data_IF_356569920538
#
_entry.id   IF_356569920538
#
_cell.length_a   1.000
_cell.length_b   1.000
_cell.length_c   1.000
_cell.angle_alpha   90.00
_cell.angle_beta   90.00
_cell.angle_gamma   90.00
#
_symmetry.space_group_name_H-M   'P 1'
#
loop_
_entity.id
_entity.type
_entity.pdbx_description
1 polymer ?
#
# COMPACT_ATOMS: atom_id res chain seq x y z
N UNK A 1 -9.11 20.66 -5.84
CA UNK A 1 -9.12 20.87 -4.04
C UNK A 1 -9.18 21.91 -3.45
N UNK A 2 -9.41 23.13 -3.22
CA UNK A 2 -9.65 24.33 -2.53
C UNK A 2 -11.14 24.54 -2.72
N UNK A 3 -11.45 24.19 -3.62
CA UNK A 3 -13.01 24.66 -4.36
C UNK A 3 -14.26 23.56 -3.70
N UNK A 4 -13.48 22.19 -3.28
CA UNK A 4 -13.77 21.44 -2.62
C UNK A 4 -14.40 21.78 -1.17
N UNK A 5 -13.24 22.38 -0.24
CA UNK A 5 -13.13 22.32 1.05
C UNK A 5 -14.56 23.79 1.05
N UNK A 6 -14.39 24.45 0.47
CA UNK A 6 -15.17 25.69 0.56
C UNK A 6 -16.78 25.80 0.28
N UNK A 7 -16.99 24.69 -0.58
CA UNK A 7 -18.37 23.77 -0.46
C UNK A 7 -18.73 23.36 0.45
N UNK A 8 -17.90 22.27 1.15
CA UNK A 8 -17.83 21.60 2.59
C UNK A 8 -18.30 22.32 3.52
N UNK A 9 -18.09 23.58 3.73
CA UNK A 9 -18.85 24.28 5.14
C UNK A 9 -20.04 24.98 5.12
N UNK A 10 -20.53 24.64 3.74
CA UNK A 10 -22.52 25.33 3.87
C UNK A 10 -23.11 23.84 3.74
N UNK A 11 -22.84 22.72 4.17
CA UNK A 11 -23.38 21.36 4.29
C UNK A 11 -23.70 21.36 5.91
N UNK A 12 -23.14 22.15 6.53
CA UNK A 12 -23.68 22.21 8.27
C UNK A 12 -25.06 22.16 8.88
N UNK A 13 -26.05 22.42 8.01
CA UNK A 13 -27.22 22.07 8.48
C UNK A 13 -27.91 20.57 7.73
N UNK A 14 -27.32 19.61 8.56
CA UNK A 14 -28.10 18.58 8.95
C UNK A 14 -28.38 17.80 8.25
N UNK A 15 -27.65 16.73 7.47
CA UNK A 15 -27.84 15.60 6.68
C UNK A 15 -29.55 15.94 6.40
N UNK A 16 -29.83 16.06 5.34
CA UNK A 16 -31.50 16.14 5.30
C UNK A 16 -31.55 14.84 3.41
N UNK A 17 -31.03 13.37 4.85
CA UNK A 17 -31.24 12.11 3.89
C UNK A 17 -30.58 11.73 2.55
N UNK A 18 -29.34 11.26 3.12
CA UNK A 18 -28.43 10.35 2.15
C UNK A 18 -28.58 10.26 0.70
N UNK A 19 -28.97 11.87 0.28
CA UNK A 19 -28.40 11.84 -1.40
C UNK A 19 -27.33 12.20 -2.27
N UNK A 20 -26.65 12.90 -1.12
CA UNK A 20 -24.83 13.25 -1.80
C UNK A 20 -24.45 12.08 -1.65
N UNK A 21 -23.99 11.18 -0.11
CA UNK A 21 -23.29 10.11 -0.36
C UNK A 21 -23.65 9.19 -1.39
N UNK A 22 -24.92 8.61 -1.71
CA UNK A 22 -25.60 7.66 -2.86
C UNK A 22 -25.21 8.58 -3.85
N UNK A 23 -25.29 9.86 -4.39
CA UNK A 23 -24.83 10.55 -5.39
C UNK A 23 -23.21 10.30 -5.73
N UNK A 24 -22.62 10.75 -4.61
CA UNK A 24 -21.18 10.11 -4.61
C UNK A 24 -20.57 8.66 -4.51
N UNK A 25 -21.26 7.74 -4.34
CA UNK A 25 -21.28 6.15 -4.61
C UNK A 25 -21.41 6.51 -5.93
N UNK A 26 -22.59 6.58 -6.39
CA UNK A 26 -22.96 5.98 -7.78
C UNK A 26 -21.97 6.97 -8.74
N UNK A 27 -21.56 8.49 -8.58
CA UNK A 27 -19.96 8.69 -9.16
C UNK A 27 -19.02 8.01 -9.10
N UNK A 28 -18.30 7.60 -7.88
CA UNK A 28 -17.45 6.71 -7.70
C UNK A 28 -17.71 5.20 -8.33
N UNK A 29 -19.02 5.04 -8.46
CA UNK A 29 -19.12 3.95 -8.99
C UNK A 29 -19.51 3.38 -10.87
N UNK A 30 -19.73 4.72 -10.86
CA UNK A 30 -19.70 4.95 -12.53
C UNK A 30 -18.47 5.23 -12.89
N UNK A 31 -17.21 5.98 -12.52
CA UNK A 31 -15.98 6.17 -12.88
C UNK A 31 -14.84 5.71 -11.97
N UNK A 32 -13.77 5.42 -12.92
CA UNK A 32 -12.74 5.31 -12.40
C UNK A 32 -12.08 6.05 -11.26
N UNK A 33 -12.29 6.36 -9.99
CA UNK A 33 -12.36 6.83 -9.04
C UNK A 33 -11.30 6.91 -8.85
N UNK A 34 -9.77 6.95 -9.41
CA UNK A 34 -8.42 6.75 -8.60
C UNK A 34 -7.32 7.93 -8.41
N UNK A 35 -6.45 7.71 -7.96
CA UNK A 35 -5.51 8.95 -7.42
C UNK A 35 -4.41 8.78 -8.67
N UNK A 36 -3.66 10.00 -8.79
CA UNK A 36 -2.10 9.59 -9.12
C UNK A 36 -1.04 9.34 -8.11
N UNK A 37 -0.53 8.06 -7.71
CA UNK A 37 -0.19 7.54 -6.93
C UNK A 37 1.38 7.18 -6.78
N UNK A 38 1.89 7.29 -7.84
CA UNK A 38 3.10 6.86 -8.01
C UNK A 38 4.02 8.36 -7.88
N UNK A 39 5.06 8.36 -7.27
CA UNK A 39 6.09 9.37 -6.70
C UNK A 39 7.49 8.95 -7.56
N UNK A 40 7.17 10.10 -8.40
CA UNK A 40 8.42 9.95 -9.41
C UNK A 40 9.32 11.41 -9.29
N UNK A 41 11.34 11.20 -9.78
CA UNK A 41 11.70 12.14 -10.11
C UNK A 41 12.26 11.58 -11.46
N UNK A 42 12.41 12.40 -12.58
CA UNK A 42 12.95 11.92 -13.91
C UNK A 42 14.17 12.99 -14.11
N UNK A 43 15.80 12.64 -14.08
CA UNK A 43 16.47 13.66 -14.63
C UNK A 43 17.58 13.31 -15.13
N UNK A 44 17.57 14.15 -16.35
CA UNK A 44 19.01 13.86 -16.60
C UNK A 44 19.81 15.26 -16.50
N UNK A 45 21.08 14.26 -16.29
CA UNK A 45 22.72 14.69 -15.79
C UNK A 45 23.64 14.55 -17.03
N UNK A 46 24.94 14.53 -16.80
CA UNK A 46 26.18 14.27 -17.47
C UNK A 46 26.26 12.82 -16.56
N UNK A 47 25.67 12.24 -15.87
CA UNK A 47 25.22 10.92 -15.77
C UNK A 47 24.47 10.21 -16.84
N UNK A 48 23.55 10.90 -17.64
CA UNK A 48 22.63 10.57 -18.86
C UNK A 48 21.18 10.91 -17.87
N UNK A 49 20.88 9.64 -18.14
CA UNK A 49 19.36 9.83 -17.89
C UNK A 49 18.51 8.91 -16.26
N UNK A 50 18.70 9.48 -15.38
CA UNK A 50 18.01 8.65 -14.45
C UNK A 50 16.78 8.87 -13.83
N UNK A 51 16.40 7.82 -13.34
CA UNK A 51 14.50 8.04 -12.97
C UNK A 51 14.89 7.51 -11.38
N UNK A 52 13.77 8.09 -10.36
CA UNK A 52 13.94 7.55 -9.26
C UNK A 52 12.00 7.22 -8.99
N UNK A 53 11.76 6.49 -7.98
CA UNK A 53 10.74 5.79 -7.76
C UNK A 53 10.23 4.74 -6.35
N UNK A 54 9.14 5.44 -5.64
CA UNK A 54 9.22 4.48 -4.14
C UNK A 54 7.82 4.71 -3.68
N UNK A 55 7.98 4.30 -2.16
CA UNK A 55 6.87 4.95 -1.24
C UNK A 55 7.01 6.91 -0.87
N UNK A 56 8.38 7.08 -1.09
CA UNK A 56 8.61 9.08 -0.36
C UNK A 56 8.28 10.05 -1.60
N UNK A 57 7.00 10.08 -1.45
CA UNK A 57 6.84 11.68 -1.55
C UNK A 57 7.51 12.88 -0.90
N UNK A 58 7.50 13.68 -1.83
CA UNK A 58 8.14 15.42 -1.81
C UNK A 58 7.32 15.81 -0.74
N UNK A 59 7.35 15.62 0.77
CA UNK A 59 6.13 16.03 1.97
C UNK A 59 6.53 16.24 2.82
N UNK A 60 6.88 17.12 3.60
CA UNK A 60 7.25 16.92 4.95
C UNK A 60 7.21 16.38 5.86
N UNK A 61 6.32 15.23 6.02
CA UNK A 61 5.81 14.10 6.44
C UNK A 61 6.99 13.05 6.45
N UNK A 62 7.57 13.27 5.77
CA UNK A 62 8.15 12.15 5.04
C UNK A 62 9.99 12.00 5.51
N UNK A 63 10.04 13.71 6.22
CA UNK A 63 11.44 13.92 6.69
C UNK A 63 11.79 14.56 7.56
N UNK A 64 12.73 13.99 8.93
CA UNK A 64 12.85 13.54 10.49
C UNK A 64 13.60 14.82 10.57
N UNK A 65 14.41 15.29 9.93
CA UNK A 65 14.90 16.74 10.48
C UNK A 65 14.13 17.77 10.20
N UNK A 66 13.24 18.03 9.47
CA UNK A 66 12.40 19.06 9.39
C UNK A 66 11.26 19.20 10.55
N UNK A 67 11.24 18.05 10.73
CA UNK A 67 10.15 17.71 12.25
C UNK A 67 10.66 18.19 13.38
N UNK A 68 11.66 18.51 13.64
CA UNK A 68 12.65 18.64 14.81
C UNK A 68 13.08 20.28 14.90
N UNK A 69 12.84 20.92 13.75
CA UNK A 69 13.09 22.53 13.47
C UNK A 69 11.83 22.95 13.90
N UNK A 70 10.78 23.10 13.17
CA UNK A 70 9.52 23.58 12.79
C UNK A 70 8.05 23.31 13.42
N UNK A 71 8.29 22.46 14.54
CA UNK A 71 7.34 21.97 15.07
C UNK A 71 6.86 22.11 16.21
N UNK A 72 6.59 23.43 16.60
CA UNK A 72 6.37 23.99 18.08
C UNK A 72 5.06 24.21 18.00
N UNK A 73 4.30 23.95 17.06
CA UNK A 73 2.50 24.21 16.43
C UNK A 73 1.99 23.08 16.81
N UNK A 74 2.50 22.15 16.70
CA UNK A 74 1.94 20.66 16.67
C UNK A 74 2.32 19.93 17.87
N UNK A 75 1.80 19.98 18.62
CA UNK A 75 2.62 18.92 20.24
C UNK A 75 2.77 17.55 19.57
N UNK A 76 2.19 16.53 18.89
CA UNK A 76 2.61 15.57 18.46
C UNK A 76 3.72 15.43 17.30
N UNK A 77 4.89 14.96 17.99
CA UNK A 77 6.24 14.70 17.05
C UNK A 77 6.54 13.73 16.54
N UNK A 78 6.13 13.78 15.20
CA UNK A 78 5.63 12.37 14.66
C UNK A 78 6.83 11.50 13.87
N UNK A 79 7.72 11.61 13.95
CA UNK A 79 8.82 10.76 13.85
C UNK A 79 8.67 10.49 12.03
N UNK A 80 10.02 10.07 11.31
CA UNK A 80 9.40 10.04 10.15
C UNK A 80 8.95 8.50 9.84
N UNK A 81 8.31 8.14 8.69
CA UNK A 81 7.35 6.55 8.29
C UNK A 81 8.75 5.90 7.60
N UNK A 82 8.78 4.61 8.09
CA UNK A 82 9.73 3.72 7.30
C UNK A 82 9.14 3.63 5.95
N UNK A 83 10.08 4.01 4.66
CA UNK A 83 9.50 4.08 3.67
C UNK A 83 11.25 3.42 2.81
N UNK A 84 10.81 2.55 1.35
CA UNK A 84 11.59 2.49 0.06
C UNK A 84 11.69 3.25 -0.68
N UNK A 85 12.73 3.61 -1.68
CA UNK A 85 12.77 4.69 -2.69
C UNK A 85 14.04 3.86 -3.68
N UNK A 86 13.81 3.42 -4.57
CA UNK A 86 14.95 3.37 -5.74
C UNK A 86 15.14 4.13 -6.53
N UNK A 87 16.68 4.24 -6.94
CA UNK A 87 17.20 5.33 -7.88
C UNK A 87 17.37 3.91 -8.99
N UNK A 88 17.39 4.92 -9.92
CA UNK A 88 17.05 3.47 -11.45
C UNK A 88 18.01 4.07 -12.79
N UNK A 89 19.12 3.72 -13.48
CA UNK A 89 19.80 4.43 -14.85
C UNK A 89 19.51 2.94 -15.67
N UNK A 90 19.70 3.50 -16.86
CA UNK A 90 19.68 2.70 -18.27
C UNK A 90 17.75 2.51 -18.64
N UNK A 91 18.06 1.51 -19.51
CA UNK A 91 16.48 1.32 -19.80
C UNK A 91 15.50 1.24 -18.87
N UNK A 92 15.57 0.63 -18.28
CA UNK A 92 14.49 0.98 -17.00
C UNK A 92 14.38 2.20 -16.91
N UNK A 93 14.73 3.27 -16.39
CA UNK A 93 14.53 4.95 -16.25
C UNK A 93 13.87 5.30 -17.30
N UNK A 94 14.70 4.92 -18.49
CA UNK A 94 13.61 5.14 -19.66
C UNK A 94 12.14 4.92 -19.35
N UNK A 95 12.12 3.75 -19.10
CA UNK A 95 10.71 3.07 -18.99
C UNK A 95 9.70 4.14 -17.78
N UNK A 96 10.67 4.58 -16.79
CA UNK A 96 9.61 5.05 -16.38
C UNK A 96 9.23 6.98 -16.98
N UNK A 97 10.41 7.17 -17.31
CA UNK A 97 10.00 8.49 -18.60
C UNK A 97 9.23 8.47 -19.45
N UNK A 98 8.72 7.20 -19.88
CA UNK A 98 7.68 7.23 -20.96
C UNK A 98 6.28 7.16 -20.33
N UNK A 99 5.62 6.38 -19.17
CA UNK A 99 5.11 6.48 -18.64
C UNK A 99 4.59 7.93 -18.18
N UNK A 100 5.54 8.66 -17.95
CA UNK A 100 5.40 10.06 -17.60
C UNK A 100 5.05 11.12 -18.70
N UNK A 101 5.94 10.76 -19.77
CA UNK A 101 5.12 11.56 -21.31
C UNK A 101 3.43 11.02 -21.77
N UNK A 102 3.58 9.66 -21.31
CA UNK A 102 2.18 9.31 -21.69
C UNK A 102 1.11 9.90 -20.88
N UNK A 103 1.43 10.24 -19.50
CA UNK A 103 0.48 10.81 -18.35
C UNK A 103 0.28 11.96 -18.64
N UNK A 104 1.52 12.82 -19.10
CA UNK A 104 1.74 14.73 -19.70
C UNK A 104 1.08 14.29 -20.89
N UNK A 105 0.80 13.50 -21.90
CA UNK A 105 -0.03 13.79 -22.80
C UNK A 105 -1.52 13.90 -22.78
N UNK A 106 -1.52 13.23 -21.79
CA UNK A 106 -3.12 13.30 -21.10
C UNK A 106 -3.77 14.39 -20.37
N UNK A 107 -2.56 14.93 -20.22
CA UNK A 107 -3.28 16.05 -19.06
C UNK A 107 -3.98 17.04 -19.86
N UNK A 108 -5.13 17.86 -19.70
CA UNK A 108 -5.57 18.99 -20.85
C UNK A 108 -4.94 20.40 -20.73
N UNK A 109 -4.04 20.47 -19.71
CA UNK A 109 -3.22 21.73 -19.96
C UNK A 109 -1.93 21.91 -20.51
N UNK A 110 -1.09 19.95 -20.48
CA UNK A 110 -0.06 19.69 -21.10
C UNK A 110 0.12 20.28 -22.50
N UNK A 111 -1.09 20.36 -23.19
CA UNK A 111 -1.64 20.55 -24.85
C UNK A 111 -0.34 22.02 -24.90
N UNK A 112 -0.49 23.36 -24.37
CA UNK A 112 -0.13 24.16 -24.46
C UNK A 112 1.50 24.39 -23.82
N UNK A 113 2.17 23.06 -23.09
CA UNK A 113 3.70 23.19 -22.35
C UNK A 113 4.33 22.45 -23.29
N UNK A 114 5.81 22.83 -23.27
CA UNK A 114 6.60 21.98 -23.47
C UNK A 114 7.15 20.77 -22.32
N UNK A 115 7.16 20.01 -22.59
CA UNK A 115 8.12 18.99 -21.97
C UNK A 115 9.57 18.76 -22.48
N UNK A 116 10.34 19.30 -21.24
CA UNK A 116 11.88 19.04 -21.41
C UNK A 116 12.30 17.81 -21.21
N UNK A 117 13.09 16.94 -21.91
CA UNK A 117 13.36 15.39 -21.52
C UNK A 117 12.16 14.30 -22.49
N UNK A 118 11.54 14.63 -23.55
CA UNK A 118 10.45 14.35 -24.05
C UNK A 118 11.72 13.63 -25.67
N UNK A 119 12.10 14.37 -25.98
CA UNK A 119 13.25 13.80 -27.15
C UNK A 119 14.60 12.76 -26.27
N UNK A 120 14.34 12.55 -25.06
CA UNK A 120 15.37 11.52 -24.78
C UNK A 120 14.69 10.11 -25.67
N UNK A 121 16.18 9.12 -25.30
CA UNK A 121 16.18 8.06 -26.32
C UNK A 121 16.71 7.25 -25.34
N UNK A 122 15.99 6.05 -25.66
CA UNK A 122 16.12 4.59 -24.82
C UNK A 122 17.93 4.69 -24.52
N UNK A 123 18.55 4.43 -23.43
CA UNK A 123 19.73 4.51 -23.25
C UNK A 123 19.65 2.83 -23.48
N UNK A 124 21.37 2.68 -23.96
CA UNK A 124 21.50 1.28 -24.27
C UNK A 124 21.48 0.38 -23.08
N UNK A 125 21.31 -1.09 -23.14
CA UNK A 125 21.59 -1.74 -22.01
C UNK A 125 23.17 -2.21 -21.84
N UNK A 126 23.27 -1.80 -20.50
CA UNK A 126 24.75 -2.06 -19.81
C UNK A 126 24.69 -3.61 -20.08
N UNK A 127 25.64 -3.91 -20.58
CA UNK A 127 26.39 -5.24 -20.76
C UNK A 127 27.86 -5.26 -19.78
N UNK A 128 28.30 -4.81 -19.32
CA UNK A 128 29.80 -5.03 -18.49
C UNK A 128 29.84 -3.73 -17.36
N UNK A 129 30.56 -4.18 -16.08
CA UNK A 129 30.42 -3.75 -15.10
C UNK A 129 29.35 -3.96 -13.97
N UNK A 130 29.36 -3.56 -12.40
CA UNK A 130 27.84 -3.82 -11.80
C UNK A 130 27.11 -3.46 -12.10
N UNK A 131 26.09 -4.19 -12.74
CA UNK A 131 24.68 -3.72 -13.02
C UNK A 131 23.57 -4.95 -12.40
N UNK A 132 22.07 -4.69 -12.38
CA UNK A 132 21.25 -5.08 -12.15
C UNK A 132 19.79 -5.51 -13.39
N UNK A 133 19.59 -6.78 -13.65
CA UNK A 133 18.65 -6.44 -14.62
C UNK A 133 16.99 -6.48 -13.73
N UNK A 134 16.53 -5.01 -14.39
CA UNK A 134 15.38 -4.06 -13.73
C UNK A 134 14.46 -4.30 -15.09
N UNK A 135 13.11 -4.23 -14.78
CA UNK A 135 11.93 -3.92 -15.27
C UNK A 135 11.28 -3.00 -14.73
N UNK A 136 11.20 -2.04 -15.23
CA UNK A 136 9.58 -0.86 -14.61
C UNK A 136 8.23 -1.20 -14.79
N UNK A 137 7.51 -1.65 -13.78
CA UNK A 137 6.16 -2.30 -14.00
C UNK A 137 4.89 -1.24 -13.70
N UNK A 138 4.00 -1.23 -13.50
CA UNK A 138 2.85 -0.53 -12.73
C UNK A 138 1.68 -0.94 -13.55
N UNK A 139 0.70 0.36 -12.75
CA UNK A 139 -1.11 0.34 -12.80
C UNK A 139 -1.02 2.04 -13.56
N UNK A 140 -1.88 1.53 -14.40
CA UNK A 140 -2.18 2.93 -15.49
C UNK A 140 -3.75 2.66 -15.62
N UNK A 141 -4.67 3.96 -15.99
CA UNK A 141 -6.12 3.70 -17.35
C UNK A 141 -5.67 4.76 -17.44
N UNK A 142 -5.93 4.31 -18.69
CA UNK A 142 -5.83 5.73 -20.06
C UNK A 142 -7.42 6.35 -20.03
N UNK A 143 -7.38 7.85 -19.60
CA UNK A 143 -8.59 8.75 -19.71
C UNK A 143 -9.87 8.45 -20.49
N UNK A 144 -9.06 8.09 -21.36
CA UNK A 144 -10.29 7.32 -23.04
C UNK A 144 -10.73 6.17 -22.63
N UNK A 145 -9.98 5.08 -21.91
CA UNK A 145 -10.56 3.89 -21.57
C UNK A 145 -9.94 3.16 -22.75
N UNK A 146 -9.15 3.64 -23.64
CA UNK A 146 -8.62 2.38 -24.60
C UNK A 146 -7.68 1.74 -23.98
N UNK A 147 -6.97 2.26 -23.24
CA UNK A 147 -5.20 1.06 -22.51
C UNK A 147 -5.54 1.30 -21.24
N UNK A 148 -4.81 0.41 -20.63
CA UNK A 148 -4.69 0.37 -19.58
C UNK A 148 -3.24 -0.48 -19.02
N UNK A 149 -2.41 -0.25 -18.08
CA UNK A 149 -1.01 -1.20 -17.27
C UNK A 149 -1.99 -1.83 -15.70
N UNK A 150 -1.72 -2.79 -16.10
CA UNK A 150 -2.01 -4.15 -15.11
C UNK A 150 -0.33 -4.72 -14.94
N UNK A 151 0.56 -4.60 -15.46
CA UNK A 151 2.14 -5.27 -15.20
C UNK A 151 2.41 -5.55 -14.12
N UNK A 152 2.28 -4.89 -12.77
CA UNK A 152 2.42 -4.91 -11.46
C UNK A 152 1.59 -5.65 -10.93
N UNK A 153 0.14 -6.00 -11.13
CA UNK A 153 -0.38 -7.03 -10.36
C UNK A 153 -0.22 -7.84 -11.00
N UNK A 154 -0.12 -8.18 -12.11
CA UNK A 154 0.54 -9.71 -12.87
C UNK A 154 2.29 -10.17 -12.60
N UNK A 155 2.67 -9.35 -12.32
CA UNK A 155 3.96 -9.46 -11.71
C UNK A 155 4.32 -9.89 -10.52
N UNK A 156 3.32 -9.17 -9.60
CA UNK A 156 3.31 -9.50 -8.30
C UNK A 156 3.14 -10.60 -8.33
N UNK A 157 1.87 -11.01 -8.79
CA UNK A 157 0.88 -12.97 -8.29
C UNK A 157 2.01 -13.42 -8.98
N UNK A 158 2.65 -13.17 -10.04
CA UNK A 158 3.79 -14.38 -10.86
C UNK A 158 4.71 -14.67 -9.92
N UNK A 159 5.32 -13.71 -9.66
CA UNK A 159 6.74 -13.59 -8.60
C UNK A 159 6.10 -14.71 -7.33
N UNK A 160 4.87 -14.66 -6.67
CA UNK A 160 4.66 -15.04 -5.35
C UNK A 160 4.01 -16.54 -5.77
N UNK A 161 4.08 -17.05 -7.34
CA UNK A 161 3.68 -18.07 -7.35
C UNK A 161 4.73 -18.84 -8.07
N UNK A 162 5.97 -18.16 -8.15
CA UNK A 162 7.42 -18.71 -8.33
C UNK A 162 8.05 -18.87 -7.13
N UNK A 163 7.59 -18.13 -5.88
CA UNK A 163 8.69 -18.44 -4.79
C UNK A 163 8.89 -19.92 -4.34
N UNK A 164 10.09 -19.97 -4.36
CA UNK A 164 10.37 -21.16 -3.73
C UNK A 164 10.49 -21.28 -2.02
N UNK A 165 11.18 -20.65 -1.27
CA UNK A 165 11.54 -20.47 0.55
C UNK A 165 10.88 -19.49 1.39
N UNK A 166 11.14 -17.74 0.47
CA UNK A 166 11.12 -16.79 1.12
C UNK A 166 10.17 -15.74 0.69
N UNK A 167 9.19 -15.18 1.36
CA UNK A 167 8.85 -13.97 1.12
C UNK A 167 9.14 -13.25 1.92
N UNK A 168 9.39 -11.46 1.58
CA UNK A 168 9.19 -10.44 2.37
C UNK A 168 8.35 -9.61 1.88
N UNK A 169 7.33 -8.80 3.00
CA UNK A 169 6.95 -8.36 2.09
C UNK A 169 6.68 -6.76 3.35
N UNK A 170 6.95 -5.32 2.74
CA UNK A 170 6.42 -4.82 3.40
C UNK A 170 5.30 -3.74 3.01
N UNK A 171 4.05 -3.38 3.38
CA UNK A 171 2.95 -2.82 3.07
C UNK A 171 2.45 -1.72 3.73
N UNK A 172 2.28 -0.90 3.21
CA UNK A 172 0.76 -0.38 4.39
C UNK A 172 -0.08 -0.83 4.43
N UNK A 173 -0.88 -1.31 3.77
CA UNK A 173 -2.37 -1.35 4.14
C UNK A 173 -2.23 -2.86 4.09
N UNK A 174 -1.68 -4.17 3.41
CA UNK A 174 -1.82 -5.54 2.95
C UNK A 174 -3.38 -5.87 3.13
N UNK A 175 -3.93 -5.67 2.24
CA UNK A 175 -5.55 -6.66 1.73
C UNK A 175 -5.79 -6.70 0.90
N UNK A 176 -4.99 -7.51 0.21
CA UNK A 176 -5.27 -7.99 -1.10
C UNK A 176 -5.73 -9.35 -0.91
N UNK A 177 -6.76 -10.30 -1.15
CA UNK A 177 -6.95 -11.56 -0.77
C UNK A 177 -6.70 -12.55 -2.28
N UNK A 178 -6.14 -11.83 -3.19
CA UNK A 178 -5.40 -12.13 -4.11
C UNK A 178 -4.04 -12.64 -3.75
N UNK A 179 -3.50 -11.74 -3.18
CA UNK A 179 -2.04 -11.85 -2.73
C UNK A 179 -1.94 -13.14 -1.42
N UNK A 180 -2.86 -13.25 -0.90
CA UNK A 180 -3.38 -13.86 0.43
C UNK A 180 -3.72 -15.63 0.12
N UNK A 181 -4.57 -15.68 -1.02
CA UNK A 181 -4.31 -16.79 -1.92
C UNK A 181 -3.00 -17.15 -2.10
N UNK A 182 -2.51 -16.59 -3.09
CA UNK A 182 -0.93 -17.20 -3.65
C UNK A 182 -0.05 -17.49 -2.21
N UNK A 183 -0.01 -16.54 -1.19
CA UNK A 183 0.72 -16.83 -0.03
C UNK A 183 0.48 -17.97 0.85
N UNK A 184 -1.23 -18.24 0.65
CA UNK A 184 -1.58 -19.54 1.68
C UNK A 184 -0.94 -21.06 0.71
N UNK A 185 -1.15 -20.84 -0.65
CA UNK A 185 -0.40 -21.91 -1.22
C UNK A 185 1.52 -22.25 -1.37
N UNK A 186 2.03 -20.96 -1.00
CA UNK A 186 3.87 -21.21 -0.63
C UNK A 186 3.26 -21.90 0.72
N UNK A 187 2.90 -21.43 1.58
CA UNK A 187 3.15 -21.54 3.08
C UNK A 187 2.73 -23.50 3.19
N UNK A 188 2.09 -23.95 2.30
CA UNK A 188 1.77 -25.09 2.24
C UNK A 188 2.61 -26.47 1.39
N UNK A 189 3.52 -25.68 0.91
CA UNK A 189 4.41 -26.04 0.57
C UNK A 189 5.50 -26.74 1.38
N UNK A 190 6.07 -27.89 1.43
CA UNK A 190 6.84 -28.39 2.75
C UNK A 190 8.51 -28.08 2.59
N UNK A 191 8.76 -27.41 1.31
CA UNK A 191 9.81 -26.68 1.16
C UNK A 191 9.83 -25.47 1.41
N UNK A 192 8.98 -24.77 0.89
CA UNK A 192 8.74 -23.16 1.43
C UNK A 192 8.93 -23.21 2.85
N UNK A 193 10.07 -21.88 3.19
CA UNK A 193 10.11 -21.58 5.03
C UNK A 193 9.62 -20.70 5.50
N UNK A 194 9.15 -19.66 5.18
CA UNK A 194 8.54 -18.43 5.69
C UNK A 194 8.03 -17.15 5.19
N UNK A 195 7.12 -16.44 5.18
CA UNK A 195 6.54 -15.51 4.93
C UNK A 195 6.70 -14.68 6.35
N UNK A 196 7.43 -13.41 5.67
CA UNK A 196 8.12 -12.12 6.40
C UNK A 196 6.62 -10.60 6.13
N UNK A 197 6.06 -10.37 6.78
CA UNK A 197 4.59 -9.05 6.80
C UNK A 197 5.74 -8.23 7.64
N UNK A 198 5.88 -6.59 7.37
CA UNK A 198 5.57 -5.91 7.83
C UNK A 198 5.32 -4.61 7.48
N UNK A 199 3.73 -4.08 8.62
CA UNK A 199 2.65 -3.87 7.85
C UNK A 199 2.35 -2.40 8.91
N UNK A 200 2.02 -1.46 8.35
CA UNK A 200 1.44 -0.17 9.46
C UNK A 200 0.28 -0.28 10.30
N UNK A 201 -0.07 -0.12 11.46
CA UNK A 201 -0.79 -0.30 12.46
C UNK A 201 -2.41 0.45 11.89
N UNK A 202 -3.63 -0.34 11.94
CA UNK A 202 -4.88 0.11 11.41
C UNK A 202 -5.34 1.40 12.12
N UNK A 203 -4.57 1.81 13.30
CA UNK A 203 -5.47 2.86 14.30
C UNK A 203 -4.10 4.52 13.54
N UNK A 204 -3.40 4.49 12.54
CA UNK A 204 -2.77 5.62 12.18
C UNK A 204 -2.69 5.72 10.82
N UNK A 205 -3.78 5.02 10.02
CA UNK A 205 -3.67 5.85 8.55
C UNK A 205 -4.44 6.85 8.56
N UNK A 206 -4.30 8.40 8.50
CA UNK A 206 -4.68 9.28 8.02
C UNK A 206 -5.15 9.88 6.81
N UNK A 207 -5.13 8.85 6.34
CA UNK A 207 -5.74 8.99 4.88
C UNK A 207 -6.81 8.37 4.51
N UNK A 208 -7.09 7.08 5.03
CA UNK A 208 -8.04 5.98 5.02
C UNK A 208 -7.96 5.17 6.19
N UNK A 209 -8.82 4.93 6.50
CA UNK A 209 -9.46 3.95 7.92
C UNK A 209 -9.21 2.83 7.36
N UNK A 210 -8.09 1.80 7.91
CA UNK A 210 -8.09 0.42 7.10
C UNK A 210 -8.70 -0.23 8.24
N UNK A 211 -10.30 -0.61 8.14
CA UNK A 211 -10.58 -1.74 8.85
C UNK A 211 -10.18 -2.52 9.59
N UNK A 212 -9.71 -2.73 10.52
CA UNK A 212 -9.17 -3.92 11.06
C UNK A 212 -9.90 -5.42 10.96
N UNK A 213 -11.10 -5.68 10.03
CA UNK A 213 -11.82 -6.14 9.25
C UNK A 213 -11.15 -7.05 8.14
N UNK A 214 -10.61 -6.11 7.82
CA UNK A 214 -9.94 -6.20 6.18
C UNK A 214 -8.69 -7.05 6.29
N UNK A 215 -7.91 -6.21 7.13
CA UNK A 215 -6.50 -7.36 7.76
C UNK A 215 -7.45 -8.70 8.49
N UNK A 216 -7.95 -8.98 8.85
CA UNK A 216 -8.34 -9.89 9.57
C UNK A 216 -8.55 -11.02 8.55
N UNK A 217 -9.29 -10.43 7.65
CA UNK A 217 -10.04 -11.32 5.84
C UNK A 217 -8.61 -11.58 5.55
N UNK A 218 -7.47 -10.71 5.19
CA UNK A 218 -6.60 -11.68 4.45
C UNK A 218 -5.62 -12.55 5.11
N UNK A 219 -5.42 -12.24 6.71
CA UNK A 219 -5.42 -13.25 7.43
C UNK A 219 -5.75 -14.71 7.48
N UNK A 220 -7.04 -14.19 7.65
CA UNK A 220 -7.77 -15.91 7.78
C UNK A 220 -7.47 -15.80 6.54
N UNK A 221 -7.60 -15.95 5.52
CA UNK A 221 -7.60 -15.86 4.09
C UNK A 221 -5.91 -16.59 4.08
N UNK A 222 -5.17 -15.92 4.57
CA UNK A 222 -3.66 -16.54 4.09
C UNK A 222 -3.35 -17.32 5.12
N UNK A 223 -3.73 -18.08 6.25
CA UNK A 223 -3.62 -19.20 6.86
C UNK A 223 -4.98 -20.41 6.82
N UNK A 224 -5.96 -20.15 5.74
CA UNK A 224 -7.17 -20.94 5.41
C UNK A 224 -6.69 -22.08 5.42
N UNK A 225 -7.17 -23.39 6.22
CA UNK A 225 -6.86 -24.43 5.97
C UNK A 225 -5.72 -25.04 6.38
N UNK A 226 -4.71 -23.92 7.00
CA UNK A 226 -3.02 -24.90 7.15
C UNK A 226 -3.26 -25.46 8.68
N UNK A 227 -2.37 -26.47 8.68
CA UNK A 227 -2.06 -27.08 10.02
C UNK A 227 -1.41 -25.49 10.71
N UNK A 228 -0.93 -25.94 11.94
CA UNK A 228 -0.32 -25.49 12.78
C UNK A 228 1.16 -25.60 12.60
N UNK A 229 1.99 -26.15 11.96
CA UNK A 229 3.40 -25.88 11.29
C UNK A 229 3.13 -24.94 9.97
N UNK A 230 2.33 -24.88 8.98
CA UNK A 230 2.35 -24.36 7.88
C UNK A 230 1.86 -22.98 8.77
N UNK A 231 1.24 -22.83 9.96
CA UNK A 231 0.75 -21.48 10.03
C UNK A 231 2.23 -20.61 11.17
N UNK A 232 3.24 -21.91 11.63
CA UNK A 232 4.26 -21.02 11.82
C UNK A 232 5.52 -20.60 11.21
N UNK A 233 5.30 -20.46 9.66
CA UNK A 233 5.90 -20.19 8.81
C UNK A 233 5.70 -18.45 8.42
N UNK A 234 4.57 -18.23 9.35
CA UNK A 234 3.75 -16.34 8.67
C UNK A 234 4.35 -15.88 9.95
N UNK A 235 4.73 -15.00 10.00
CA UNK A 235 5.49 -13.63 10.59
C UNK A 235 4.25 -12.36 10.16
N UNK A 236 3.75 -11.59 10.97
CA UNK A 236 3.00 -10.78 10.86
C UNK A 236 3.48 -9.39 11.54
N UNK A 237 4.28 -8.15 11.23
CA UNK A 237 4.74 -7.27 12.66
C UNK A 237 4.10 -6.21 11.98
N UNK A 238 4.25 -5.28 13.04
CA UNK A 238 3.89 -3.73 12.98
C UNK A 238 5.34 -3.05 13.72
N UNK A 239 5.75 -1.51 13.40
CA UNK A 239 6.54 -1.04 14.39
C UNK A 239 6.08 -0.83 15.82
N UNK A 240 6.64 -1.00 16.53
CA UNK A 240 6.56 -0.18 17.96
C UNK A 240 6.23 1.28 18.26
N UNK A 241 5.04 1.91 17.73
CA UNK A 241 5.03 3.19 17.86
C UNK A 241 4.25 4.38 18.81
N UNK A 242 4.64 3.09 20.03
CA UNK A 242 4.41 3.70 21.60
C UNK A 242 6.23 3.92 21.51
N UNK A 243 6.90 3.28 21.96
CA UNK A 243 8.36 3.54 21.89
C UNK A 243 8.90 4.23 20.67
N UNK A 244 8.68 4.40 19.37
CA UNK A 244 9.32 5.20 18.56
C UNK A 244 9.00 6.56 18.47
N UNK A 245 7.66 6.57 18.87
CA UNK A 245 7.41 8.02 19.33
C UNK A 245 8.66 8.88 20.53
N UNK A 246 8.91 7.92 21.74
CA UNK A 246 10.12 8.09 22.58
C UNK A 246 11.24 8.35 22.23
N UNK A 247 11.37 7.56 21.58
CA UNK A 247 13.01 6.99 21.07
C UNK A 247 13.60 7.46 19.82
N UNK A 248 12.94 8.34 18.74
CA UNK A 248 12.79 8.95 17.88
C UNK A 248 13.15 7.39 16.69
N UNK A 249 12.17 6.62 16.78
CA UNK A 249 12.53 5.54 15.65
C UNK A 249 11.16 5.76 14.64
N UNK A 250 11.13 5.39 13.77
CA UNK A 250 9.89 5.01 13.07
C UNK A 250 8.83 4.51 13.11
N UNK A 251 7.99 5.64 13.74
CA UNK A 251 6.30 5.22 13.83
C UNK A 251 5.30 4.83 12.90
N UNK A 252 5.87 3.87 11.89
CA UNK A 252 4.61 3.87 10.84
C UNK A 252 5.59 3.39 9.49
N UNK A 253 4.98 2.41 9.00
CA UNK A 253 5.44 1.56 7.84
C UNK A 253 4.84 2.39 6.49
N UNK A 254 5.20 2.99 5.22
CA UNK A 254 4.22 3.50 4.09
C UNK A 254 5.45 2.76 2.97
N UNK A 255 6.56 1.88 3.13
CA UNK A 255 6.90 1.21 2.27
C UNK A 255 6.05 0.26 1.28
N UNK A 256 6.32 -0.04 0.49
CA UNK A 256 5.92 -1.02 -0.56
C UNK A 256 6.87 -2.30 -1.19
N UNK A 257 7.45 -2.85 -0.65
CA UNK A 257 8.47 -3.78 -1.01
C UNK A 257 8.22 -4.65 -0.99
N UNK A 258 8.50 -5.81 -1.78
CA UNK A 258 8.35 -7.40 -2.12
C UNK A 258 10.13 -7.42 -1.88
N UNK A 259 10.49 -8.59 -1.10
CA UNK A 259 11.42 -9.59 -1.42
C UNK A 259 11.36 -10.70 -1.39
N UNK A 260 11.85 -11.69 -2.61
CA UNK A 260 11.39 -13.18 -2.84
C UNK A 260 12.78 -13.99 -2.86
N UNK A 261 13.02 -14.59 -1.95
CA UNK A 261 14.23 -15.49 -2.03
C UNK A 261 15.40 -15.42 -1.90
N UNK A 262 15.79 -14.03 -1.41
CA UNK A 262 17.18 -12.95 -2.09
C UNK A 262 17.33 -12.96 -3.10
N UNK A 263 16.65 -13.29 -4.35
CA UNK A 263 16.81 -13.08 -5.65
C UNK A 263 16.10 -12.15 -6.29
N UNK A 264 14.89 -11.91 -5.94
CA UNK A 264 14.12 -10.76 -6.17
C UNK A 264 13.38 -9.54 -5.63
N UNK A 265 13.49 -8.18 -5.45
CA UNK A 265 12.95 -7.25 -5.26
C UNK A 265 11.73 -6.17 -5.84
N UNK A 266 10.78 -5.60 -5.60
CA UNK A 266 9.89 -4.85 -6.04
C UNK A 266 9.96 -3.74 -5.04
N UNK A 267 10.40 -2.85 -5.73
CA UNK A 267 10.10 -1.33 -4.78
C UNK A 267 9.77 -0.48 -5.67
N UNK A 268 8.49 0.22 -5.14
CA UNK A 268 7.58 1.01 -5.70
C UNK A 268 6.45 1.83 -4.74
N UNK A 269 5.52 2.23 -5.23
CA UNK A 269 4.17 3.44 -4.86
C UNK A 269 3.29 2.17 -4.45
N UNK A 270 2.75 1.27 -5.15
CA UNK A 270 1.75 0.60 -5.12
C UNK A 270 1.39 -0.36 -4.11
N UNK A 271 0.31 -0.33 -3.18
CA UNK A 271 0.31 -0.90 -2.50
C UNK A 271 -1.00 -2.38 -2.52
N UNK A 272 -0.22 -3.03 -1.18
CA UNK A 272 -1.11 -4.54 -1.89
C UNK A 272 -2.77 -4.45 -1.57
N UNK A 273 -3.03 -3.75 -2.18
CA UNK A 273 -4.99 -3.25 -2.51
C UNK A 273 -5.19 -3.38 -4.00
N UNK A 274 -6.62 -3.88 -3.71
CA UNK A 274 -7.24 -3.76 -5.25
C UNK A 274 -6.54 -1.96 -5.65
N UNK A 275 -6.71 -1.16 -4.85
CA UNK A 275 -6.73 0.07 -5.65
C UNK A 275 -5.31 0.65 -6.35
N UNK A 276 -4.27 -0.17 -6.08
CA UNK A 276 -3.12 0.32 -6.38
C UNK A 276 -2.48 -0.84 -7.72
N UNK A 277 -3.53 -2.14 -7.53
CA UNK A 277 -3.40 -2.87 -8.86
C UNK A 277 -4.53 -2.90 -10.07
N UNK A 278 -5.57 -1.86 -9.99
CA UNK A 278 -6.66 -1.69 -10.78
C UNK A 278 -6.69 -0.20 -11.14
N UNK A 279 -6.68 0.79 -10.11
CA UNK A 279 -7.60 1.63 -10.17
C UNK A 279 -6.25 3.14 -10.19
N UNK A 280 -5.50 3.34 -9.37
CA UNK A 280 -4.50 4.11 -8.57
C UNK A 280 -3.45 4.21 -10.05
N UNK A 281 -2.67 5.22 -10.52
CA UNK A 281 -1.71 5.04 -11.43
C UNK A 281 -0.19 4.45 -10.64
N UNK A 282 0.15 3.83 -10.69
CA UNK A 282 1.42 3.28 -9.63
C UNK A 282 2.79 3.03 -10.91
N UNK A 283 3.92 2.92 -10.04
CA UNK A 283 4.94 2.82 -10.87
C UNK A 283 5.51 2.08 -9.74
N UNK A 284 6.57 0.93 -10.11
CA UNK A 284 7.29 0.17 -9.16
C UNK A 284 8.60 -0.21 -10.29
N UNK A 285 9.58 -0.84 -9.78
CA UNK A 285 10.35 -1.12 -10.19
C UNK A 285 10.66 -2.70 -9.74
N UNK A 286 10.97 -3.83 -10.49
CA UNK A 286 11.48 -5.00 -10.46
C UNK A 286 12.96 -4.97 -10.36
N UNK A 287 13.51 -5.34 -9.33
CA UNK A 287 15.15 -6.07 -9.57
C UNK A 287 15.31 -7.43 -9.20
N UNK A 288 15.97 -8.11 -10.60
CA UNK A 288 16.88 -9.12 -10.55
C UNK A 288 17.69 -9.42 -10.10
N UNK A 289 18.26 -10.39 -9.06
CA UNK A 289 19.35 -11.10 -8.82
C UNK A 289 19.95 -11.76 -10.15
N UNK A 290 20.97 -11.77 -10.48
CA UNK A 290 21.60 -12.62 -11.46
C UNK A 290 23.24 -13.31 -10.60
N UNK A 291 22.76 -14.76 -10.84
CA UNK A 291 23.69 -15.24 -9.88
C UNK A 291 25.50 -15.08 -10.69
N UNK A 292 25.10 -14.85 -12.25
CA UNK A 292 26.66 -14.99 -13.02
C UNK A 292 27.12 -13.48 -12.53
N UNK A 293 26.42 -12.58 -12.51
CA UNK A 293 26.97 -11.21 -12.48
C UNK A 293 27.07 -11.43 -10.97
N UNK A 294 26.98 -12.55 -9.70
CA UNK A 294 26.97 -12.38 -8.57
C UNK A 294 26.23 -11.20 -7.84
N UNK A 295 25.33 -10.61 -8.12
CA UNK A 295 24.21 -9.71 -7.58
C UNK A 295 23.78 -9.83 -6.11
N UNK A 296 23.48 -8.90 -5.81
CA UNK A 296 22.94 -9.44 -4.37
C UNK A 296 22.08 -8.25 -3.99
N UNK A 297 21.38 -8.04 -5.10
CA UNK A 297 20.19 -6.63 -4.40
C UNK A 297 19.25 -7.07 -3.10
N UNK A 298 18.77 -7.71 -3.75
CA UNK A 298 17.38 -8.58 -3.02
C UNK A 298 17.69 -8.95 -1.64
N UNK A 299 18.92 -9.45 -1.35
CA UNK A 299 19.51 -9.69 -0.17
C UNK A 299 20.19 -8.44 0.92
N UNK A 300 20.96 -8.04 -0.07
CA UNK A 300 21.60 -6.41 0.28
C UNK A 300 20.45 -5.36 1.06
N UNK A 301 19.56 -5.42 0.55
CA UNK A 301 18.21 -4.26 0.50
C UNK A 301 17.57 -5.63 1.59
N UNK A 302 17.11 -6.50 2.00
CA UNK A 302 16.77 -7.24 3.50
C UNK A 302 17.42 -6.92 3.92
N UNK A 303 19.05 -7.29 4.42
CA UNK A 303 19.94 -7.29 5.54
C UNK A 303 19.50 -6.03 5.76
N UNK A 304 19.76 -4.61 4.76
CA UNK A 304 19.81 -2.85 5.31
C UNK A 304 18.46 -2.99 6.29
N UNK A 305 17.31 -3.38 5.94
CA UNK A 305 15.94 -3.05 6.15
C UNK A 305 16.33 -3.80 7.41
N UNK A 306 16.77 -4.73 8.07
CA UNK A 306 16.42 -5.77 9.05
C UNK A 306 17.63 -4.97 10.23
N UNK A 307 18.67 -4.27 9.47
CA UNK A 307 19.21 -3.90 10.41
C UNK A 307 18.80 -2.46 10.63
N UNK A 308 17.79 -2.02 10.47
CA UNK A 308 17.05 -0.72 10.90
C UNK A 308 16.11 -0.80 11.53
N UNK A 309 14.93 -2.46 11.82
CA UNK A 309 14.43 -2.75 12.89
C UNK A 309 15.37 -3.44 14.28
N UNK A 310 16.19 -4.15 14.28
CA UNK A 310 17.04 -4.81 15.36
C UNK A 310 17.59 -3.26 16.40
N UNK A 311 17.53 -3.27 17.31
CA UNK A 311 18.01 -2.30 18.61
C UNK A 311 18.90 -3.18 19.40
N UNK A 312 19.36 -4.08 19.54
CA UNK A 312 20.17 -4.98 20.18
C UNK A 312 21.47 -4.41 19.30
N UNK A 313 22.60 -4.35 19.73
CA UNK A 313 23.92 -4.10 18.50
C UNK A 313 24.22 -5.69 18.43
N UNK A 314 24.02 -6.21 17.80
CA UNK A 314 24.18 -7.66 17.57
C UNK A 314 25.67 -7.47 16.68
N UNK A 315 26.57 -8.13 17.13
CA UNK A 315 27.70 -8.30 16.49
C UNK A 315 26.93 -8.90 15.05
N UNK A 316 27.64 -8.87 13.74
CA UNK A 316 27.03 -9.15 12.37
C UNK A 316 26.59 -10.48 12.34
N UNK A 317 26.37 -11.45 13.19
CA UNK A 317 26.27 -12.85 13.07
C UNK A 317 24.66 -13.17 13.54
N UNK A 318 24.07 -13.57 12.67
CA UNK A 318 22.59 -15.02 12.62
C UNK A 318 21.42 -13.75 12.47
N UNK A 319 21.16 -12.83 12.64
CA UNK A 319 20.07 -12.01 12.02
C UNK A 319 19.60 -12.09 10.16
N UNK A 320 20.66 -12.37 9.67
CA UNK A 320 20.59 -12.27 8.26
C UNK A 320 20.36 -13.78 7.76
N UNK A 321 20.15 -14.41 8.28
CA UNK A 321 19.06 -15.82 8.30
C UNK A 321 17.74 -15.44 8.99
N UNK A 322 17.30 -15.83 7.40
CA UNK A 322 15.41 -15.84 7.28
C UNK A 322 14.74 -17.08 8.91
N UNK A 323 15.27 -17.66 9.31
CA UNK A 323 14.60 -18.47 10.25
C UNK A 323 15.00 -17.81 11.48
N UNK A 324 16.76 -17.58 12.00
CA UNK A 324 16.90 -16.76 13.10
C UNK A 324 16.54 -15.30 13.51
N UNK A 325 15.88 -14.58 12.29
CA UNK A 325 15.57 -13.64 12.12
C UNK A 325 14.32 -13.50 12.92
N UNK A 326 12.76 -14.78 12.08
CA UNK A 326 12.17 -14.84 12.77
C UNK A 326 11.56 -15.34 14.15
N UNK A 327 12.87 -16.14 14.39
CA UNK A 327 12.88 -16.62 15.89
C UNK A 327 13.08 -15.50 16.94
N UNK A 328 14.05 -14.84 16.65
CA UNK A 328 14.86 -13.58 17.40
C UNK A 328 13.57 -12.71 17.73
N UNK A 329 12.81 -11.98 16.01
CA UNK A 329 12.17 -10.91 16.52
C UNK A 329 10.45 -11.75 17.38
N UNK A 330 10.40 -12.63 17.15
CA UNK A 330 8.78 -13.66 17.87
C UNK A 330 9.21 -13.15 19.10
N UNK A 331 10.75 -13.99 19.34
CA UNK A 331 10.57 -14.68 20.83
C UNK A 331 11.40 -14.08 22.04
N UNK A 332 12.42 -13.14 21.51
CA UNK A 332 13.60 -12.30 22.13
C UNK A 332 12.51 -10.73 22.86
N UNK A 333 12.60 -10.24 23.71
CA UNK A 333 11.65 -9.23 23.90
C UNK A 333 12.66 -8.19 23.62
N UNK A 334 12.54 -6.84 22.91
CA UNK A 334 13.66 -6.29 22.60
C UNK A 334 14.34 -6.08 21.87
N UNK A 335 14.48 -7.63 21.44
CA UNK A 335 15.37 -7.54 19.79
C UNK A 335 15.30 -6.62 19.01
N UNK A 336 14.23 -6.19 18.26
CA UNK A 336 13.82 -5.65 17.20
C UNK A 336 12.70 -4.62 17.85
N UNK A 337 11.89 -3.53 16.85
CA UNK A 337 11.15 -2.55 17.04
C UNK A 337 9.66 -3.22 16.39
N UNK A 338 9.91 -4.43 16.02
CA UNK A 338 8.50 -5.20 15.53
C UNK A 338 7.80 -5.37 16.70
N UNK A 339 6.25 -5.26 16.40
CA UNK A 339 5.15 -6.04 17.49
C UNK A 339 4.45 -7.16 16.62
N UNK A 340 4.50 -8.28 16.99
CA UNK A 340 4.07 -9.92 16.57
C UNK A 340 2.03 -9.67 16.75
N UNK A 341 1.80 -9.63 15.60
CA UNK A 341 0.42 -9.52 15.50
C UNK A 341 0.04 -10.90 15.14
N UNK A 342 0.78 -11.96 15.26
CA UNK A 342 0.42 -13.50 15.01
C UNK A 342 -0.47 -13.73 16.97
N UNK A 343 0.54 -13.19 17.43
CA UNK A 343 0.01 -13.22 18.63
C UNK A 343 -1.29 -12.37 19.77
N UNK A 344 -1.47 -11.11 18.98
CA UNK A 344 -2.28 -10.77 19.76
C UNK A 344 -3.82 -10.63 19.65
N UNK A 345 -3.98 -10.63 20.24
CA UNK A 345 -6.15 -10.97 20.11
C UNK A 345 -6.41 -10.24 19.14
N UNK A 346 -6.84 -10.23 18.16
CA UNK A 346 -7.41 -9.22 17.44
C UNK A 346 -8.46 -8.05 17.53
N UNK A 347 -7.40 -6.89 17.78
CA UNK A 347 -8.35 -5.61 18.38
C UNK A 347 -9.71 -5.39 17.87
N UNK A 348 -10.23 -4.56 18.85
CA UNK A 348 -11.46 -3.93 18.87
C UNK A 348 -11.94 -3.89 17.58
N UNK A 349 -12.98 -4.66 17.51
CA UNK A 349 -13.35 -3.94 15.59
C UNK A 349 -13.76 -2.47 15.22
N UNK A 350 -13.23 -2.18 14.16
CA UNK A 350 -13.65 -0.62 13.63
C UNK A 350 -15.19 -0.93 13.59
N UNK A 351 -15.19 -1.96 13.11
CA UNK A 351 -16.86 -2.31 12.84
C UNK A 351 -17.77 -2.02 14.25
N UNK A 352 -17.03 -2.86 15.20
CA UNK A 352 -17.88 -2.71 16.41
C UNK A 352 -17.82 -1.03 17.14
N UNK A 353 -16.91 -0.26 16.88
CA UNK A 353 -17.41 0.75 17.36
C UNK A 353 -17.47 1.67 16.68
N UNK A 354 -17.89 1.31 15.43
CA UNK A 354 -19.13 2.20 14.12
C UNK A 354 -20.58 1.88 13.97
N UNK A 355 -20.44 0.28 14.69
CA UNK A 355 -21.86 0.50 15.47
C UNK A 355 -21.73 0.60 16.92
N UNK A 356 -21.26 0.92 17.43
CA UNK A 356 -21.35 1.33 18.91
C UNK A 356 -21.41 2.52 18.59
N UNK A 357 -21.15 3.44 17.95
CA UNK A 357 -21.02 4.97 17.91
C UNK A 357 -22.43 5.21 17.16
N UNK A 358 -23.30 4.58 15.71
CA UNK A 358 -24.48 4.12 15.42
C UNK A 358 -25.14 3.95 16.88
N UNK A 359 -25.12 2.70 17.65
CA UNK A 359 -26.20 2.78 18.56
C UNK A 359 -25.99 3.43 19.60
N UNK A 360 -24.77 4.24 19.67
CA UNK A 360 -24.70 5.55 20.52
C UNK A 360 -24.87 6.84 20.41
N UNK A 361 -25.52 6.94 19.15
CA UNK A 361 -25.66 8.43 18.45
C UNK A 361 -27.14 8.23 18.34
N UNK A 362 -28.12 7.42 18.77
CA UNK A 362 -29.93 7.60 18.26
C UNK A 362 -29.68 7.53 17.06
N UNK A 363 -28.71 7.37 16.21
CA UNK A 363 -28.92 7.66 14.84
C UNK A 363 -29.38 5.98 13.88
N UNK A 364 -30.23 5.66 14.54
CA UNK A 364 -30.99 4.53 13.22
C UNK A 364 -32.07 5.93 12.38
N UNK A 365 -31.42 6.90 11.49
CA UNK A 365 -31.87 7.49 10.57
C UNK A 365 -33.15 6.85 10.48
N UNK A 366 -34.37 6.76 10.05
CA UNK A 366 -35.44 6.35 9.38
C UNK A 366 -35.30 6.56 7.69
N UNK A 367 -34.94 6.52 6.94
CA UNK A 367 -34.82 6.48 5.39
C UNK A 367 -36.54 6.57 5.13
N UNK A 368 -36.83 7.56 4.61
CA UNK A 368 -38.25 7.85 3.98
C UNK A 368 -38.07 7.09 2.45
N UNK A 369 -38.18 5.71 2.21
CA UNK A 369 -38.07 5.45 1.32
C UNK A 369 -39.60 5.65 0.15
N UNK A 370 -39.47 6.72 -0.59
CA UNK A 370 -40.67 7.39 -1.53
C UNK A 370 -40.87 6.66 -2.48
N UNK A 371 -41.84 5.31 -2.39
CA UNK A 371 -42.23 4.17 -3.92
C UNK A 371 -43.15 5.22 -4.33
N UNK A 372 -42.95 5.17 -5.72
CA UNK A 372 -43.65 6.05 -6.73
C UNK A 372 -44.69 4.79 -7.31
N UNK A 373 -45.79 4.92 -6.54
CA UNK A 373 -47.01 4.46 -7.23
C UNK A 373 -47.93 4.90 -7.29
N UNK A 374 -48.38 5.72 -8.61
CA UNK A 374 -49.09 7.04 -8.39
C UNK A 374 -48.79 8.50 -8.18
N UNK A 375 -49.52 9.53 -8.43
CA UNK A 375 -49.19 10.48 -8.24
C UNK A 375 -49.30 11.11 -6.93
N UNK A 376 -48.99 9.79 -5.96
CA UNK A 376 -49.08 10.42 -4.24
C UNK A 376 -47.92 9.69 -4.18
N UNK A 377 -47.34 10.58 -3.24
CA UNK A 377 -45.95 10.16 -1.91
C UNK A 377 -46.45 9.57 -1.24
N UNK A 378 -46.37 8.09 -0.64
CA UNK A 378 -46.33 7.34 0.29
C UNK A 378 -44.81 7.61 1.29
N UNK A 379 -44.94 8.17 2.33
CA UNK A 379 -43.89 8.04 3.13
C UNK A 379 -43.60 6.66 4.26
N UNK A 380 -42.72 5.67 3.85
CA UNK A 380 -42.61 4.73 4.55
C UNK A 380 -41.24 4.72 4.93
N UNK A 381 -41.47 4.83 6.18
CA UNK A 381 -40.02 4.67 7.27
C UNK A 381 -39.05 3.36 7.69
N UNK A 382 -37.75 3.43 7.03
CA UNK A 382 -36.63 2.12 6.72
C UNK A 382 -36.22 2.68 7.82
N UNK A 383 -35.78 1.00 8.86
CA UNK A 383 -35.05 0.88 9.68
C UNK A 383 -33.81 0.27 8.86
N UNK A 384 -32.59 1.05 8.68
CA UNK A 384 -31.11 0.21 7.84
C UNK A 384 -30.94 -0.91 9.17
N UNK A 385 -31.13 -2.21 8.78
CA UNK A 385 -30.21 -3.22 9.41
C UNK A 385 -28.73 -2.82 9.43
N UNK A 386 -28.02 -3.11 11.20
CA UNK A 386 -26.44 -3.18 10.87
C UNK A 386 -26.00 -3.45 9.98
N UNK A 387 -26.37 -5.33 9.42
CA UNK A 387 -26.23 -6.00 7.88
C UNK A 387 -25.83 -5.07 7.02
N UNK A 388 -26.92 -3.71 6.29
CA UNK A 388 -27.48 -3.05 5.60
C UNK A 388 -26.15 -2.08 5.76
N UNK A 389 -25.93 -1.50 6.94
CA UNK A 389 -24.90 -0.53 7.14
C UNK A 389 -23.63 -0.62 6.71
N UNK A 390 -23.27 -2.58 7.56
CA UNK A 390 -22.18 -2.93 7.00
C UNK A 390 -21.76 -3.24 5.14
N UNK A 391 -22.89 -3.32 4.54
CA UNK A 391 -23.45 -3.64 3.17
C UNK A 391 -22.80 -2.12 2.05
N UNK A 392 -23.24 -1.31 2.94
CA UNK A 392 -22.92 0.14 2.09
C UNK A 392 -21.06 0.32 2.67
N UNK A 393 -21.08 0.35 4.23
CA UNK A 393 -19.43 0.57 3.68
C UNK A 393 -18.70 -0.70 3.62
N UNK A 394 -18.85 -1.54 3.11
CA UNK A 394 -18.11 -2.66 2.46
C UNK A 394 -18.68 -2.62 0.74
N UNK A 395 -20.01 -1.92 0.29
CA UNK A 395 -19.48 -1.44 -1.45
C UNK A 395 -18.66 0.17 -1.37
N UNK A 396 -18.50 1.14 -0.09
CA UNK A 396 -17.57 1.90 -0.31
C UNK A 396 -16.33 1.67 -0.21
N UNK A 397 -15.83 1.07 0.87
CA UNK A 397 -14.56 0.04 0.47
C UNK A 397 -14.41 -0.16 -1.33
N UNK A 398 -15.28 -1.14 -1.16
CA UNK A 398 -14.85 -1.44 -2.91
C UNK A 398 -15.00 -0.58 -4.03
N UNK A 399 -15.99 0.14 -3.53
CA UNK A 399 -16.26 1.30 -4.50
C UNK A 399 -15.36 2.31 -4.88
N UNK A 400 -14.29 2.57 -3.73
CA UNK A 400 -13.15 4.07 -3.60
C UNK A 400 -12.30 3.61 -4.04
N UNK A 401 -12.26 2.03 -3.60
CA UNK A 401 -10.61 1.29 -3.66
C UNK A 401 -11.04 0.07 -5.15
N UNK A 402 -11.72 -0.16 -5.14
CA UNK A 402 -12.74 -1.23 -7.04
C UNK A 402 -14.17 -1.03 -6.99
N UNK A 403 -13.39 -0.11 -8.58
CA UNK A 403 -15.21 0.30 -9.79
C UNK A 403 -15.29 -0.80 -10.42
N UNK A 404 -14.74 -2.40 -10.44
CA UNK A 404 -14.66 -3.30 -11.46
C UNK A 404 -15.83 -4.93 -10.73
N UNK A 405 -16.26 -4.51 -9.48
CA UNK A 405 -16.71 -5.31 -8.83
C UNK A 405 -18.16 -5.99 -9.58
N UNK A 406 -18.41 -6.66 -10.26
CA UNK A 406 -19.65 -6.67 -11.21
C UNK A 406 -20.87 -6.35 -10.87
#
# INVERSE_FOLDING_TARGET
VPHILKQVMKFQTIFKELDLFFTILKYAATKNVGSHHDKVIIVKGEKGLISHCGGIDININRFEWYQKQRCSFHKDTHSAYHDTHIRVEGPAAYDILQKFIKRWDYHPTAKSKTLKGRSETKPKEIKTGGFHWAKTVGTYNDPSGKDRDRSLKDAYLEILRNAQKYVYIEDQYLVSLDVAKELNKRIKDPNFVCVVIVTQDCAETTDILIPLRRRSEFYKELIKGASAAEQAKVGIFIVDMVNGKKNGWHTGVHAKTLIVDDELAIIGSANVNQRSFTNDSETSVIVFDDPENKTMFAKALRIAIWKEFIRVAVAPKGYENWFTFMYLVKNVPGFSILLDLTKTPQQEDLDEKIIAMIKKSGVIAPIVVGGLTGNNLQQTTAVLSPITLKLIFDMFWENVVDPEAP
#
